data_IF_048784204288
#
_entry.id   IF_048784204288
#
_cell.length_a   1.000
_cell.length_b   1.000
_cell.length_c   1.000
_cell.angle_alpha   90.00
_cell.angle_beta   90.00
_cell.angle_gamma   90.00
#
_symmetry.space_group_name_H-M   'P 1'
#
loop_
_entity.id
_entity.type
_entity.pdbx_description
1 polymer ?
#
# COMPACT_ATOMS: atom_id res chain seq x y z
N UNK A 1 -10.86 4.24 -16.57
CA UNK A 1 -12.13 5.02 -16.07
C UNK A 1 -13.49 4.14 -15.73
N UNK A 2 -13.75 4.17 -14.60
CA UNK A 2 -14.75 3.14 -14.28
C UNK A 2 -16.45 4.34 -14.33
N UNK A 3 -17.14 3.73 -16.16
CA UNK A 3 -17.60 4.56 -16.50
C UNK A 3 -19.38 3.77 -15.75
N UNK A 4 -19.63 4.60 -14.55
CA UNK A 4 -20.80 4.13 -14.01
C UNK A 4 -22.20 3.89 -15.12
N UNK A 5 -22.12 3.45 -15.74
CA UNK A 5 -23.53 2.94 -17.11
C UNK A 5 -23.98 1.27 -16.59
N UNK A 6 -24.85 1.35 -15.95
CA UNK A 6 -25.67 0.34 -15.30
C UNK A 6 -25.02 -0.85 -17.47
N UNK A 7 -24.38 -1.77 -16.73
CA UNK A 7 -24.23 -2.68 -17.76
C UNK A 7 -25.38 -2.88 -18.91
N UNK A 8 -25.47 -2.61 -20.20
CA UNK A 8 -25.88 -3.00 -21.38
C UNK A 8 -26.02 -4.05 -21.71
N UNK A 9 -27.14 -4.84 -21.97
CA UNK A 9 -27.59 -6.69 -22.36
C UNK A 9 -26.25 -6.91 -23.02
N UNK A 10 -25.16 -6.27 -23.53
CA UNK A 10 -24.44 -6.99 -24.25
C UNK A 10 -23.04 -7.37 -23.81
N UNK A 11 -22.59 -6.85 -22.62
CA UNK A 11 -21.31 -6.66 -22.03
C UNK A 11 -21.16 -7.84 -21.42
N UNK A 12 -20.49 -9.42 -20.99
CA UNK A 12 -20.45 -9.83 -19.94
C UNK A 12 -20.12 -9.51 -18.73
N UNK A 13 -21.00 -9.72 -17.84
CA UNK A 13 -20.29 -8.99 -16.52
C UNK A 13 -19.13 -9.53 -15.83
N UNK A 14 -18.70 -8.76 -15.63
CA UNK A 14 -17.46 -8.83 -15.04
C UNK A 14 -17.45 -9.30 -13.40
N UNK A 15 -16.73 -10.63 -13.15
CA UNK A 15 -17.12 -11.09 -11.82
C UNK A 15 -17.89 -10.07 -10.79
N UNK A 16 -18.57 -10.69 -10.05
CA UNK A 16 -19.39 -9.91 -8.62
C UNK A 16 -17.98 -9.45 -7.08
N UNK A 17 -17.10 -10.62 -7.51
CA UNK A 17 -15.61 -10.82 -6.78
C UNK A 17 -14.50 -9.42 -7.26
N UNK A 18 -15.10 -8.61 -8.43
CA UNK A 18 -14.08 -6.97 -8.76
C UNK A 18 -14.36 -6.32 -7.36
N UNK A 19 -13.05 -5.92 -6.68
CA UNK A 19 -13.20 -4.79 -5.40
C UNK A 19 -13.01 -5.63 -3.97
N UNK A 20 -13.38 -7.24 -4.17
CA UNK A 20 -13.51 -7.93 -2.82
C UNK A 20 -11.93 -8.26 -2.66
N UNK A 21 -11.56 -9.02 -1.91
CA UNK A 21 -10.18 -9.53 -1.08
C UNK A 21 -9.35 -8.42 -1.54
N UNK A 22 -9.55 -7.22 -1.11
CA UNK A 22 -8.47 -6.44 -1.32
C UNK A 22 -7.30 -6.65 -0.16
N UNK A 23 -5.81 -6.89 -0.55
CA UNK A 23 -5.46 -7.27 0.51
C UNK A 23 -3.99 -5.76 0.77
N UNK A 24 -3.77 -5.72 1.96
CA UNK A 24 -2.86 -4.49 2.36
C UNK A 24 -1.12 -4.92 3.02
N UNK A 25 -1.53 -5.95 3.16
CA UNK A 25 0.28 -6.65 3.62
C UNK A 25 -0.09 -6.24 5.30
N UNK A 26 -0.96 -5.94 5.47
CA UNK A 26 -1.90 -5.58 7.25
C UNK A 26 -0.91 -4.51 7.63
N UNK A 27 -0.47 -3.44 6.88
CA UNK A 27 0.50 -2.91 7.28
C UNK A 27 0.70 -1.62 8.16
N UNK A 28 1.34 -1.22 9.31
CA UNK A 28 2.13 0.23 9.68
C UNK A 28 3.21 0.86 8.96
N UNK A 29 3.49 2.34 9.10
CA UNK A 29 4.21 2.76 8.81
C UNK A 29 4.65 3.71 9.62
N UNK A 30 5.64 3.49 10.68
CA UNK A 30 6.19 4.39 11.77
C UNK A 30 7.73 5.42 10.97
N UNK A 31 8.51 5.58 11.90
CA UNK A 31 9.39 6.73 11.60
C UNK A 31 10.25 7.06 12.75
N UNK A 32 11.71 7.25 12.98
CA UNK A 32 12.41 7.58 13.70
C UNK A 32 13.15 8.94 12.69
N UNK A 33 12.52 9.97 13.19
CA UNK A 33 13.85 11.24 13.33
C UNK A 33 14.84 11.55 14.30
N UNK A 34 15.62 11.37 13.42
CA UNK A 34 17.34 11.33 14.19
C UNK A 34 17.76 13.22 14.39
N UNK A 35 18.78 12.97 15.63
CA UNK A 35 18.97 14.30 15.66
C UNK A 35 20.12 15.22 14.40
N UNK A 36 19.99 16.40 14.97
CA UNK A 36 20.55 17.23 13.62
C UNK A 36 22.25 16.61 13.90
N UNK A 37 22.51 16.45 14.82
CA UNK A 37 24.15 16.01 15.01
C UNK A 37 24.31 14.44 14.68
N UNK A 38 23.69 13.82 14.65
CA UNK A 38 23.65 12.36 13.88
C UNK A 38 24.76 12.10 12.79
N UNK A 39 25.74 12.01 12.65
CA UNK A 39 26.97 11.14 11.76
C UNK A 39 26.50 10.22 10.95
N UNK A 40 25.37 9.33 11.04
CA UNK A 40 24.84 9.07 9.83
C UNK A 40 23.76 9.11 9.48
N UNK A 41 23.41 9.21 8.19
CA UNK A 41 22.89 9.77 7.13
C UNK A 41 22.15 8.74 6.37
N UNK A 42 20.92 8.59 7.10
CA UNK A 42 20.13 7.66 6.19
C UNK A 42 19.70 7.77 4.92
N UNK A 43 19.63 8.84 4.32
CA UNK A 43 19.31 9.32 2.72
C UNK A 43 20.52 8.51 2.20
N UNK A 44 21.35 8.46 2.39
CA UNK A 44 22.53 7.98 1.36
C UNK A 44 22.51 6.81 1.21
N UNK A 45 21.99 5.66 1.88
CA UNK A 45 21.42 4.32 1.85
C UNK A 45 20.67 4.24 0.86
N UNK A 46 20.86 2.41 0.36
CA UNK A 46 19.69 2.09 -0.53
C UNK A 46 18.31 2.28 0.45
N UNK A 47 17.30 2.07 -0.73
CA UNK A 47 15.72 2.51 -0.16
C UNK A 47 15.46 1.62 1.04
N UNK A 48 15.84 0.50 0.86
CA UNK A 48 15.58 -0.41 2.04
C UNK A 48 16.75 -0.78 2.28
N UNK A 49 17.43 -1.02 3.40
CA UNK A 49 18.22 -1.50 3.79
C UNK A 49 18.84 -2.60 4.68
N UNK A 50 17.72 -2.67 5.48
CA UNK A 50 17.87 -4.01 6.71
C UNK A 50 16.58 -4.54 6.70
N UNK A 51 16.49 -5.48 6.80
CA UNK A 51 14.88 -5.79 7.41
C UNK A 51 15.41 -7.04 8.37
N UNK A 52 14.13 -7.29 9.45
CA UNK A 52 14.24 -8.01 10.50
C UNK A 52 12.34 -9.39 10.50
N UNK A 53 12.34 -10.21 10.70
CA UNK A 53 11.89 -11.31 11.20
C UNK A 53 11.35 -11.30 12.57
N UNK A 54 10.42 -10.37 13.22
CA UNK A 54 9.82 -10.55 14.80
C UNK A 54 8.69 -11.75 15.14
N UNK A 55 8.28 -12.20 13.85
CA UNK A 55 7.52 -13.37 14.45
C UNK A 55 7.35 -14.39 12.85
N UNK A 56 7.01 -15.10 12.31
CA UNK A 56 6.41 -15.92 11.22
C UNK A 56 5.88 -15.35 10.34
N UNK A 57 4.92 -14.60 11.40
CA UNK A 57 3.92 -13.42 10.10
C UNK A 57 4.16 -11.93 9.93
N UNK A 58 5.06 -11.58 10.87
CA UNK A 58 5.64 -10.00 11.27
C UNK A 58 7.23 -9.87 10.26
N UNK A 59 7.13 -8.82 9.33
CA UNK A 59 8.29 -8.20 8.99
C UNK A 59 8.54 -7.40 8.98
N UNK A 60 9.82 -6.37 9.26
CA UNK A 60 9.76 -5.08 9.22
C UNK A 60 10.99 -4.87 8.74
N UNK A 61 11.12 -3.73 7.75
CA UNK A 61 12.30 -3.09 7.07
C UNK A 61 12.44 -1.84 7.25
N UNK A 62 13.86 -1.64 7.24
CA UNK A 62 14.18 -0.33 7.28
C UNK A 62 14.03 0.57 5.85
N UNK A 63 13.34 1.43 6.02
CA UNK A 63 13.04 2.01 4.68
C UNK A 63 13.23 3.76 4.56
N UNK A 64 14.54 4.12 3.64
CA UNK A 64 14.98 5.46 3.55
C UNK A 64 14.77 6.22 2.25
N UNK A 65 14.67 7.32 2.51
CA UNK A 65 14.21 8.45 1.15
C UNK A 65 15.06 9.85 0.93
N UNK A 66 15.70 9.38 -0.28
CA UNK A 66 16.36 10.41 -0.81
C UNK A 66 16.08 11.88 -0.26
N UNK A 67 16.94 11.97 -0.50
CA UNK A 67 17.48 14.04 0.11
C UNK A 67 16.54 15.18 -0.66
N UNK A 68 15.76 14.62 -1.12
CA UNK A 68 15.02 15.70 -1.82
C UNK A 68 13.47 15.38 -1.10
N UNK A 69 13.24 13.91 -0.22
CA UNK A 69 11.72 13.21 0.01
C UNK A 69 11.27 14.41 1.06
N UNK A 70 11.70 15.63 1.88
CA UNK A 70 11.74 16.34 2.99
C UNK A 70 9.72 16.59 2.71
N UNK A 71 9.22 16.60 1.70
CA UNK A 71 7.68 16.93 1.97
C UNK A 71 6.93 15.80 2.64
N UNK A 72 7.44 14.49 2.66
CA UNK A 72 6.96 12.99 3.81
C UNK A 72 6.71 13.08 5.24
N UNK A 73 7.48 14.52 5.30
CA UNK A 73 7.50 14.99 7.39
C UNK A 73 5.43 14.94 7.47
N UNK A 74 4.92 15.57 6.41
CA UNK A 74 3.51 15.87 6.44
C UNK A 74 2.66 14.88 7.04
N UNK A 75 3.11 13.75 6.57
CA UNK A 75 2.20 12.31 6.89
C UNK A 75 2.84 11.89 8.15
N UNK A 76 3.85 12.54 8.92
CA UNK A 76 4.09 12.28 10.28
C UNK A 76 3.60 13.02 11.42
N UNK A 77 3.52 12.43 12.34
CA UNK A 77 3.20 12.89 13.67
C UNK A 77 3.97 12.56 15.53
N UNK A 78 4.12 12.46 16.00
CA UNK A 78 4.32 11.84 17.18
C UNK A 78 3.91 10.41 17.38
N UNK A 79 4.48 9.71 17.71
CA UNK A 79 4.01 8.13 17.82
C UNK A 79 3.12 7.89 19.33
N UNK A 80 2.13 7.13 18.82
CA UNK A 80 0.93 6.80 19.96
C UNK A 80 0.61 5.68 19.88
N UNK A 81 0.77 5.10 20.80
CA UNK A 81 0.97 3.94 21.45
C UNK A 81 -0.80 3.02 21.18
N UNK A 82 -0.89 2.08 21.69
CA UNK A 82 -2.65 1.69 20.70
C UNK A 82 -3.89 2.23 21.62
N UNK A 83 -4.58 1.64 20.67
CA UNK A 83 -5.83 2.63 21.14
C UNK A 83 -7.01 2.48 20.13
N UNK A 84 -7.94 3.12 20.43
CA UNK A 84 -9.44 2.74 19.69
C UNK A 84 -9.30 4.73 19.03
N UNK A 85 -10.73 4.96 18.50
CA UNK A 85 -10.83 5.95 17.22
C UNK A 85 -10.87 7.06 18.68
N UNK A 86 -11.17 6.82 19.41
CA UNK A 86 -10.98 8.11 20.63
C UNK A 86 -10.35 7.99 21.16
N UNK A 87 -9.66 6.71 22.12
CA UNK A 87 -8.28 7.46 22.61
C UNK A 87 -6.89 7.29 22.41
N UNK A 88 -6.82 7.13 21.02
CA UNK A 88 -5.74 7.51 19.76
C UNK A 88 -5.55 9.19 19.99
N UNK A 89 -6.58 9.82 18.99
CA UNK A 89 -6.39 10.92 19.29
C UNK A 89 -6.14 11.90 20.59
N UNK A 90 -6.82 11.30 21.55
CA UNK A 90 -6.28 11.81 23.38
C UNK A 90 -5.47 11.36 24.00
N UNK A 91 -4.87 10.21 23.19
CA UNK A 91 -3.02 10.08 23.93
C UNK A 91 -2.22 10.75 22.70
N UNK A 92 -2.49 11.30 21.86
CA UNK A 92 -2.21 12.60 20.86
C UNK A 92 -1.65 13.84 21.44
N UNK A 93 -2.66 13.74 22.10
CA UNK A 93 -3.20 15.27 22.56
C UNK A 93 -2.05 15.45 24.05
N UNK A 94 -2.04 14.33 24.28
CA UNK A 94 -1.60 14.19 25.63
C UNK A 94 0.29 14.42 25.57
N UNK A 95 0.91 13.73 24.23
CA UNK A 95 1.94 13.59 24.60
C UNK A 95 1.89 14.93 23.73
N UNK A 96 1.48 15.57 22.91
CA UNK A 96 1.36 17.14 22.55
C UNK A 96 2.13 17.79 23.43
N UNK A 97 1.08 17.87 24.41
CA UNK A 97 1.18 18.92 25.83
C UNK A 97 2.86 18.18 26.56
N UNK A 98 2.84 17.30 26.59
CA UNK A 98 3.60 16.35 27.49
C UNK A 98 5.01 16.49 26.88
N UNK A 99 5.10 16.96 25.48
CA UNK A 99 6.60 16.57 24.96
C UNK A 99 6.60 18.20 23.71
N UNK A 100 6.13 19.42 24.08
CA UNK A 100 5.87 20.43 23.17
C UNK A 100 7.16 20.45 22.16
N UNK A 101 8.53 20.44 22.70
CA UNK A 101 9.47 20.99 21.92
C UNK A 101 9.55 19.85 21.30
N UNK A 102 9.66 18.00 21.42
CA UNK A 102 9.39 17.06 20.35
C UNK A 102 8.89 17.27 19.17
N UNK A 103 7.30 17.73 19.54
CA UNK A 103 6.49 18.01 19.08
C UNK A 103 6.89 19.44 17.39
N UNK A 104 7.23 20.67 18.29
CA UNK A 104 8.05 21.61 17.20
C UNK A 104 8.96 20.97 16.10
N UNK A 105 10.05 20.37 16.71
CA UNK A 105 10.82 19.48 16.30
C UNK A 105 10.65 18.33 15.23
N UNK A 106 9.23 17.90 15.26
CA UNK A 106 9.02 16.84 14.75
C UNK A 106 8.04 17.68 12.71
N UNK A 107 7.72 19.00 13.43
CA UNK A 107 6.98 19.91 12.36
C UNK A 107 8.51 20.31 11.62
N UNK A 108 9.46 20.06 11.87
CA UNK A 108 10.64 21.09 10.96
C UNK A 108 10.80 19.89 9.92
N UNK A 109 10.12 20.49 8.66
CA UNK A 109 10.52 19.60 7.28
C UNK A 109 12.15 19.90 6.49
N UNK A 110 12.66 20.73 6.91
CA UNK A 110 14.12 20.79 6.53
C UNK A 110 14.99 20.05 6.65
N UNK A 111 15.95 18.73 5.63
CA UNK A 111 16.41 17.95 6.27
C UNK A 111 15.96 17.03 6.67
N UNK A 112 14.39 16.71 6.59
CA UNK A 112 13.66 15.67 7.57
C UNK A 112 14.05 14.36 6.50
N UNK A 113 14.12 13.89 5.59
CA UNK A 113 13.90 12.95 4.48
C UNK A 113 15.96 12.44 4.94
N UNK A 114 16.29 13.75 5.18
CA UNK A 114 18.01 12.98 5.60
C UNK A 114 18.56 12.25 6.89
N UNK A 115 17.46 12.62 7.27
CA UNK A 115 17.44 12.46 9.04
C UNK A 115 16.35 11.07 9.69
N UNK A 116 15.74 10.69 8.60
CA UNK A 116 14.41 10.06 9.14
C UNK A 116 14.73 8.62 8.56
N UNK A 117 14.61 7.84 9.20
CA UNK A 117 14.30 6.34 9.04
C UNK A 117 13.07 5.62 9.20
N UNK A 118 12.35 5.45 7.96
CA UNK A 118 11.29 4.84 8.34
C UNK A 118 11.00 3.34 8.55
N UNK A 119 10.12 2.76 9.47
CA UNK A 119 9.66 1.34 9.57
C UNK A 119 8.33 1.28 8.80
N UNK A 120 8.70 0.19 7.71
CA UNK A 120 7.75 -0.92 7.37
C UNK A 120 7.30 -1.72 8.17
N UNK A 121 6.32 -2.19 8.67
CA UNK A 121 5.69 -3.27 9.05
C UNK A 121 4.91 -3.97 8.62
N UNK A 122 5.08 -5.24 8.05
CA UNK A 122 4.13 -5.76 7.22
C UNK A 122 3.83 -7.26 7.52
N UNK A 123 2.78 -7.72 7.27
CA UNK A 123 2.16 -9.17 8.00
C UNK A 123 1.36 -10.03 7.01
N UNK A 124 1.71 -10.98 6.97
CA UNK A 124 1.01 -12.38 6.04
C UNK A 124 -0.19 -12.45 6.91
N UNK A 125 -0.94 -11.71 7.16
CA UNK A 125 -2.31 -12.29 8.01
C UNK A 125 -3.29 -12.65 6.83
N UNK A 126 -4.29 -13.26 7.10
CA UNK A 126 -5.60 -13.32 6.17
C UNK A 126 -6.33 -12.43 6.57
N UNK A 127 -6.45 -11.45 6.30
CA UNK A 127 -7.11 -10.18 6.18
C UNK A 127 -7.46 -9.58 5.09
N UNK A 128 -8.73 -8.51 5.06
CA UNK A 128 -8.88 -8.16 3.88
C UNK A 128 -9.54 -7.00 3.95
N UNK A 129 -9.85 -6.15 2.76
CA UNK A 129 -10.95 -5.23 2.90
C UNK A 129 -11.68 -5.20 1.14
N UNK A 130 -12.66 -5.22 1.38
CA UNK A 130 -13.44 -4.44 -0.08
C UNK A 130 -13.53 -3.57 -0.30
N UNK A 131 -13.13 -2.92 -1.70
CA UNK A 131 -13.76 -2.22 -2.66
C UNK A 131 -15.57 -1.66 -2.54
N UNK A 132 -15.83 -0.57 -2.61
CA UNK A 132 -17.67 -0.18 -2.73
C UNK A 132 -18.02 1.00 -3.32
N UNK A 133 -18.38 0.73 -4.84
CA UNK A 133 -18.78 1.92 -4.69
C UNK A 133 -20.36 2.18 -4.44
N UNK A 134 -20.25 3.54 -4.18
CA UNK A 134 -21.54 4.35 -3.23
C UNK A 134 -21.65 5.69 -4.13
N UNK A 135 -23.42 5.66 -4.65
CA UNK A 135 -23.83 7.11 -4.17
C UNK A 135 -23.03 8.44 -3.82
N UNK A 136 -22.61 9.53 -4.11
CA UNK A 136 -21.97 10.83 -3.78
C UNK A 136 -23.58 11.25 -2.57
N UNK A 137 -23.11 11.06 -1.71
CA UNK A 137 -23.97 12.00 -0.82
C UNK A 137 -24.44 13.67 -1.19
N UNK A 138 -23.85 14.28 -1.73
CA UNK A 138 -23.89 15.86 -2.47
C UNK A 138 -23.16 15.38 -3.80
N UNK A 139 -23.88 15.73 -5.24
CA UNK A 139 -23.96 16.15 -6.25
C UNK A 139 -24.40 14.61 -7.13
N UNK A 140 -23.95 14.53 -8.26
CA UNK A 140 -23.98 13.30 -9.26
C UNK A 140 -23.19 12.76 -9.29
N UNK A 141 -23.08 11.47 -8.99
CA UNK A 141 -21.57 10.09 -9.53
C UNK A 141 -21.47 9.38 -8.18
N UNK A 142 -20.40 8.93 -8.32
CA UNK A 142 -20.19 7.78 -7.59
C UNK A 142 -18.72 7.95 -6.97
N UNK A 143 -18.70 7.87 -5.78
CA UNK A 143 -17.45 7.91 -4.82
C UNK A 143 -16.67 6.16 -4.34
N UNK A 144 -15.75 5.69 -4.53
CA UNK A 144 -15.39 4.78 -3.89
C UNK A 144 -14.83 4.94 -2.79
N UNK A 145 -15.25 3.70 -1.38
CA UNK A 145 -15.10 3.74 -0.16
C UNK A 145 -14.49 2.45 0.17
N UNK A 146 -13.88 2.24 0.91
CA UNK A 146 -13.42 0.75 1.61
C UNK A 146 -14.35 0.29 2.66
N UNK A 147 -14.80 -1.15 3.13
CA UNK A 147 -15.35 -1.84 3.98
C UNK A 147 -14.40 -2.97 4.39
N UNK A 148 -13.89 -2.71 5.40
CA UNK A 148 -13.58 -4.06 6.56
C UNK A 148 -13.73 -5.28 6.39
N UNK A 149 -13.25 -6.45 6.71
CA UNK A 149 -14.23 -7.77 7.15
C UNK A 149 -13.95 -7.40 8.51
N UNK A 150 -15.28 -7.46 9.12
CA UNK A 150 -15.60 -7.42 10.69
C UNK A 150 -15.18 -8.89 11.66
N UNK A 151 -15.29 -10.08 11.03
CA UNK A 151 -14.29 -11.03 11.59
C UNK A 151 -12.70 -10.72 11.33
N UNK A 152 -11.89 -10.49 10.64
CA UNK A 152 -10.76 -10.02 10.00
C UNK A 152 -10.42 -9.09 9.90
N UNK A 153 -10.81 -7.91 10.91
CA UNK A 153 -9.98 -6.51 10.34
C UNK A 153 -8.69 -6.36 10.20
N UNK A 154 -8.09 -5.61 9.30
CA UNK A 154 -6.72 -4.76 9.21
C UNK A 154 -6.35 -4.42 10.58
N UNK A 155 -5.42 -4.86 11.26
CA UNK A 155 -4.58 -4.13 12.63
C UNK A 155 -4.50 -2.72 12.32
N UNK A 156 -4.89 -1.57 13.28
CA UNK A 156 -4.88 -0.51 13.52
C UNK A 156 -3.43 0.04 14.23
N UNK A 157 -2.69 -1.65 14.60
CA UNK A 157 -1.68 -1.14 15.84
C UNK A 157 -0.45 -2.68 15.57
N UNK A 158 0.44 -2.14 15.34
CA UNK A 158 1.42 -3.67 15.24
C UNK A 158 2.52 -3.24 16.55
N UNK A 159 2.36 -3.60 17.79
CA UNK A 159 3.37 -3.69 18.64
C UNK A 159 4.58 -3.68 18.38
N UNK A 160 5.11 -4.90 17.62
CA UNK A 160 6.79 -5.31 17.18
C UNK A 160 6.86 -3.62 16.38
N UNK A 161 6.28 -3.31 15.73
CA UNK A 161 6.69 -2.16 15.23
C UNK A 161 6.76 -1.27 15.80
N UNK A 162 6.26 -0.48 16.75
CA UNK A 162 6.06 0.58 17.84
C UNK A 162 7.60 0.38 18.54
N UNK A 163 7.48 -0.92 19.46
CA UNK A 163 8.72 -1.04 19.33
C UNK A 163 10.36 -1.08 19.20
N UNK A 164 10.22 -1.30 18.14
CA UNK A 164 11.15 -0.83 17.19
C UNK A 164 12.12 0.24 17.14
N UNK A 165 10.69 1.01 16.18
CA UNK A 165 10.70 2.59 16.33
C UNK A 165 11.22 3.11 17.96
N UNK A 166 10.58 2.82 19.13
CA UNK A 166 10.58 3.37 20.39
C UNK A 166 11.92 3.13 20.88
N UNK A 167 12.39 1.89 20.63
CA UNK A 167 13.50 1.40 20.67
C UNK A 167 15.13 2.10 20.33
N UNK A 168 15.06 2.41 18.70
CA UNK A 168 16.01 3.26 17.62
C UNK A 168 15.67 4.19 18.81
N UNK A 169 14.33 4.98 18.33
CA UNK A 169 14.68 6.51 19.03
C UNK A 169 15.03 6.47 21.02
N UNK A 170 14.76 5.82 21.67
CA UNK A 170 15.50 5.87 23.04
C UNK A 170 17.13 5.64 22.77
N UNK A 171 17.93 4.88 21.59
CA UNK A 171 19.38 4.66 21.60
C UNK A 171 19.97 5.74 20.78
N UNK A 172 19.09 6.64 19.97
CA UNK A 172 19.58 7.23 18.90
C UNK A 172 19.50 9.08 19.65
N UNK A 173 18.19 8.97 20.78
CA UNK A 173 17.99 10.33 20.99
C UNK A 173 16.79 10.81 20.11
N UNK A 174 16.56 10.16 19.11
CA UNK A 174 15.44 10.12 17.89
C UNK A 174 13.98 10.73 18.51
N UNK A 175 12.99 10.87 17.73
CA UNK A 175 12.18 10.83 18.14
C UNK A 175 11.01 10.55 17.27
N UNK A 176 10.09 9.32 17.72
CA UNK A 176 9.24 7.75 17.14
C UNK A 176 8.39 9.27 16.68
N UNK A 177 7.96 8.51 15.58
CA UNK A 177 6.95 9.15 15.13
C UNK A 177 5.48 8.07 13.96
N UNK A 178 4.30 8.11 14.17
CA UNK A 178 3.46 7.17 13.50
C UNK A 178 2.75 8.03 12.40
N UNK A 179 2.50 7.50 11.42
CA UNK A 179 1.29 7.86 10.17
C UNK A 179 0.10 9.22 11.13
N UNK A 180 -0.53 10.67 10.47
CA UNK A 180 -0.86 10.94 11.02
C UNK A 180 -2.37 10.41 11.55
N UNK A 181 -2.63 9.66 10.12
CA UNK A 181 -4.33 9.00 10.02
C UNK A 181 -4.63 7.89 10.95
N UNK A 182 -3.20 7.34 11.57
CA UNK A 182 -3.16 6.17 12.57
C UNK A 182 -3.44 7.04 13.73
N UNK A 183 -2.75 8.36 14.25
CA UNK A 183 -2.57 8.46 15.74
C UNK A 183 -4.00 9.57 15.73
N UNK A 184 -4.72 9.97 14.91
CA UNK A 184 -5.83 10.52 14.82
C UNK A 184 -7.25 10.46 14.43
N UNK A 185 -7.14 8.74 13.53
CA UNK A 185 -8.53 8.29 13.17
C UNK A 185 -8.32 6.60 13.40
N UNK A 186 -7.16 6.23 13.95
CA UNK A 186 -7.25 5.24 13.92
C UNK A 186 -7.54 4.31 12.35
N UNK A 187 -7.07 5.10 11.62
CA UNK A 187 -6.93 4.37 10.15
C UNK A 187 -5.67 3.79 9.91
N UNK A 188 -5.91 2.09 9.55
CA UNK A 188 -4.37 1.85 8.98
C UNK A 188 -4.36 2.24 7.90
N UNK A 189 -2.69 2.14 7.46
CA UNK A 189 -2.24 2.66 6.23
C UNK A 189 -1.42 1.69 5.66
N UNK A 190 -1.41 1.99 4.40
CA UNK A 190 -0.39 1.03 3.51
C UNK A 190 0.33 1.51 2.68
N UNK A 191 1.59 1.28 2.18
CA UNK A 191 2.62 1.61 0.65
C UNK A 191 1.80 0.17 -0.34
N UNK A 192 0.89 -1.00 0.45
CA UNK A 192 1.10 -2.15 -1.15
C UNK A 192 -0.46 -2.16 -0.93
N UNK A 193 -1.53 -2.55 -2.07
CA UNK A 193 -2.39 -2.41 -2.41
C UNK A 193 -2.33 -3.33 -3.42
N UNK A 194 -3.25 -4.73 -2.34
CA UNK A 194 -2.76 -5.86 -3.61
C UNK A 194 -4.26 -6.58 -3.58
N UNK A 195 -4.31 -7.77 -4.47
CA UNK A 195 -6.18 -8.55 -4.80
C UNK A 195 -7.26 -7.36 -5.18
N UNK A 196 -8.01 -7.72 -4.97
CA UNK A 196 -9.43 -6.81 -5.97
C UNK A 196 -9.65 -7.11 -6.84
N UNK A 197 -8.72 -8.15 -8.09
CA UNK A 197 -9.22 -8.56 -8.80
C UNK A 197 -8.16 -10.06 -8.96
N UNK A 198 -8.60 -10.61 -7.43
CA UNK A 198 -8.17 -12.04 -7.13
C UNK A 198 -8.08 -13.05 -7.91
N UNK A 199 -7.67 -13.92 -8.51
CA UNK A 199 -7.14 -15.25 -9.19
C UNK A 199 -7.79 -16.08 -8.37
N UNK A 200 -9.33 -16.97 -9.44
CA UNK A 200 -9.83 -17.64 -8.65
C UNK A 200 -10.03 -18.89 -9.41
N UNK A 201 -10.63 -19.75 -9.06
CA UNK A 201 -10.95 -21.12 -9.77
C UNK A 201 -12.27 -20.56 -10.90
N UNK A 202 -13.31 -20.05 -10.76
CA UNK A 202 -13.87 -19.61 -11.39
C UNK A 202 -14.45 -18.25 -11.25
N UNK A 203 -15.58 -17.38 -11.87
CA UNK A 203 -16.45 -16.44 -11.20
C UNK A 203 -16.85 -16.17 -9.95
N UNK A 204 -16.95 -16.98 -9.34
CA UNK A 204 -17.73 -16.91 -8.27
C UNK A 204 -16.60 -16.71 -6.63
N UNK A 205 -15.73 -17.20 -7.53
CA UNK A 205 -14.27 -17.39 -6.56
C UNK A 205 -13.46 -16.14 -6.77
N UNK A 206 -13.44 -15.52 -8.00
CA UNK A 206 -12.28 -15.17 -8.73
C UNK A 206 -13.01 -13.33 -9.36
N UNK A 207 -11.84 -12.81 -10.03
CA UNK A 207 -12.12 -12.26 -11.03
C UNK A 207 -11.05 -12.44 -12.52
N UNK A 208 -10.08 -13.32 -12.17
CA UNK A 208 -9.20 -14.09 -13.28
C UNK A 208 -8.73 -15.38 -12.92
N UNK A 209 -8.68 -16.02 -14.16
CA UNK A 209 -8.40 -17.16 -13.97
C UNK A 209 -6.51 -17.38 -13.79
N UNK A 210 -5.97 -19.13 -13.65
CA UNK A 210 -4.61 -18.93 -13.21
C UNK A 210 -3.62 -18.48 -14.32
N UNK A 211 -4.26 -17.83 -15.34
CA UNK A 211 -3.43 -17.48 -16.31
C UNK A 211 -3.71 -15.89 -16.56
N UNK A 212 -4.31 -15.46 -15.37
CA UNK A 212 -4.82 -14.09 -15.60
C UNK A 212 -5.80 -13.20 -16.41
N UNK A 213 -6.25 -14.31 -16.86
CA UNK A 213 -7.29 -13.93 -17.78
C UNK A 213 -8.60 -13.49 -17.61
N UNK A 214 -9.41 -12.36 -17.11
CA UNK A 214 -10.85 -11.86 -16.54
C UNK A 214 -11.49 -12.90 -17.31
N UNK A 215 -12.22 -13.57 -16.51
CA UNK A 215 -13.54 -14.29 -16.59
C UNK A 215 -14.60 -13.84 -17.64
N UNK A 216 -15.17 -14.49 -18.95
CA UNK A 216 -15.66 -13.91 -19.77
C UNK A 216 -15.27 -13.39 -20.74
N UNK A 217 -13.97 -13.18 -20.54
CA UNK A 217 -13.18 -12.29 -21.66
C UNK A 217 -12.46 -12.69 -22.21
N UNK A 218 -12.22 -12.16 -23.45
CA UNK A 218 -11.01 -13.31 -24.26
C UNK A 218 -9.31 -12.70 -24.48
N UNK A 219 -9.46 -11.30 -24.69
CA UNK A 219 -8.32 -10.66 -24.79
C UNK A 219 -7.81 -9.99 -23.27
N UNK A 220 -8.85 -9.93 -22.26
CA UNK A 220 -8.26 -9.04 -21.22
C UNK A 220 -8.06 -9.56 -20.18
N UNK A 221 -6.48 -9.10 -19.76
CA UNK A 221 -5.61 -9.95 -18.45
C UNK A 221 -5.37 -8.85 -17.39
N UNK A 222 -5.60 -9.20 -16.46
CA UNK A 222 -5.16 -8.43 -15.31
C UNK A 222 -3.12 -8.92 -14.34
N UNK A 223 -2.60 -8.03 -14.92
CA UNK A 223 -1.13 -8.47 -14.82
C UNK A 223 -0.50 -7.59 -13.49
N UNK A 224 -0.97 -6.73 -12.51
CA UNK A 224 -0.33 -6.58 -11.93
C UNK A 224 -1.14 -6.74 -10.39
N UNK A 225 -0.26 -6.38 -9.08
CA UNK A 225 -1.04 -6.45 -7.89
C UNK A 225 -2.59 -7.07 -7.20
N UNK A 226 -3.14 -6.35 -8.30
CA UNK A 226 -4.45 -6.58 -8.01
C UNK A 226 -5.32 -8.17 -8.25
N UNK A 227 -4.02 -8.67 -9.15
CA UNK A 227 -4.47 -10.42 -8.92
C UNK A 227 -3.72 -11.07 -7.78
N UNK A 228 -3.40 -11.13 -7.03
CA UNK A 228 -3.11 -11.50 -5.97
C UNK A 228 -3.78 -11.69 -4.64
N UNK A 229 -3.97 -12.89 -4.46
CA UNK A 229 -5.15 -13.51 -3.64
C UNK A 229 -4.72 -13.21 -2.26
N UNK A 230 -3.31 -13.18 -1.55
CA UNK A 230 -3.19 -12.91 -0.16
C UNK A 230 -2.02 -11.96 0.15
N UNK A 231 -1.67 -11.90 1.12
CA UNK A 231 -0.67 -10.65 1.71
C UNK A 231 0.14 -11.36 2.05
N UNK A 232 1.57 -11.13 1.07
CA UNK A 232 3.24 -11.74 1.52
C UNK A 232 3.87 -11.81 2.59
N UNK A 233 3.49 -10.45 2.63
CA UNK A 233 4.25 -10.26 4.44
C UNK A 233 5.20 -9.73 4.06
N UNK A 234 5.59 -8.75 2.52
CA UNK A 234 7.02 -8.59 1.90
C UNK A 234 6.60 -7.81 1.12
N UNK A 235 7.63 -6.86 1.02
CA UNK A 235 7.54 -6.24 -0.69
C UNK A 235 7.17 -6.91 -1.63
N UNK A 236 5.76 -6.78 -2.64
CA UNK A 236 5.34 -8.04 -3.27
C UNK A 236 5.67 -7.74 -4.83
N UNK A 237 6.84 -6.59 -5.54
CA UNK A 237 7.29 -6.54 -6.75
C UNK A 237 7.76 -7.77 -7.58
N UNK A 238 8.20 -8.71 -6.66
CA UNK A 238 8.87 -9.79 -7.09
C UNK A 238 7.81 -11.06 -7.84
N UNK A 239 6.90 -11.03 -6.69
CA UNK A 239 5.48 -11.71 -6.89
C UNK A 239 4.80 -11.28 -7.83
N UNK A 240 4.41 -10.05 -7.75
CA UNK A 240 4.00 -9.31 -9.05
C UNK A 240 4.74 -9.55 -10.73
N UNK A 241 5.97 -9.79 -10.72
CA UNK A 241 6.61 -9.69 -12.01
C UNK A 241 6.97 -11.09 -12.40
N UNK A 242 6.52 -12.12 -11.14
CA UNK A 242 6.21 -13.39 -11.44
C UNK A 242 4.81 -14.37 -12.16
N UNK A 243 4.15 -13.30 -11.58
CA UNK A 243 2.44 -13.75 -12.06
C UNK A 243 2.48 -13.19 -13.28
N UNK A 244 3.08 -11.93 -13.48
CA UNK A 244 3.04 -11.17 -14.52
C UNK A 244 3.51 -11.74 -15.77
N UNK A 245 4.95 -12.35 -15.22
CA UNK A 245 5.30 -13.72 -16.42
C UNK A 245 4.84 -14.92 -16.77
N UNK A 246 4.38 -15.54 -15.76
CA UNK A 246 3.64 -16.45 -16.17
C UNK A 246 1.81 -16.35 -17.32
N UNK A 247 1.87 -15.28 -16.78
CA UNK A 247 0.37 -14.71 -17.70
C UNK A 247 1.02 -14.23 -19.02
N UNK A 248 2.02 -13.38 -19.28
CA UNK A 248 2.59 -13.50 -20.78
C UNK A 248 3.39 -14.69 -21.54
N UNK A 249 3.75 -15.78 -20.64
CA UNK A 249 3.78 -16.89 -21.29
C UNK A 249 2.86 -17.76 -21.83
N UNK A 250 2.25 -17.39 -21.73
CA UNK A 250 0.53 -18.27 -22.17
C UNK A 250 -0.13 -17.23 -23.30
N UNK A 251 0.41 -16.54 -23.51
CA UNK A 251 0.11 -15.40 -24.56
C UNK A 251 0.64 -15.71 -26.00
N UNK A 252 0.03 -15.95 -27.11
CA UNK A 252 1.11 -16.59 -28.03
C UNK A 252 1.84 -15.18 -29.14
N UNK A 253 3.04 -15.54 -29.60
CA UNK A 253 4.12 -14.43 -29.98
C UNK A 253 3.24 -14.15 -31.06
N UNK A 254 2.94 -12.74 -31.09
CA UNK A 254 2.43 -11.33 -32.04
C UNK A 254 3.41 -12.67 -33.59
N UNK A 255 2.51 -12.78 -34.77
CA UNK A 255 3.05 -13.19 -35.99
C UNK A 255 3.01 -11.60 -36.55
N UNK A 256 4.20 -11.70 -36.95
CA UNK A 256 4.75 -10.63 -38.05
C UNK A 256 3.73 -10.87 -39.40
N UNK A 257 2.76 -9.85 -38.80
CA UNK A 257 2.25 -9.21 -40.41
C UNK A 257 3.46 -8.49 -40.98
N UNK A 258 3.54 -9.10 -42.08
CA UNK A 258 4.59 -8.46 -42.85
C UNK A 258 3.50 -7.38 -43.40
N UNK A 259 3.72 -6.11 -42.98
CA UNK A 259 3.07 -4.41 -43.77
C UNK A 259 3.75 -4.84 -45.19
N UNK A 260 2.94 -5.33 -45.84
CA UNK A 260 3.57 -4.86 -47.68
C UNK A 260 3.20 -3.31 -47.79
N UNK A 261 3.59 -2.66 -47.36
CA UNK A 261 3.92 -1.62 -47.86
C UNK A 261 3.96 -1.13 -49.03
N UNK A 262 2.70 -1.42 -49.97
CA UNK A 262 2.30 -0.91 -51.22
C UNK A 262 2.71 0.63 -51.26
N UNK A 263 3.91 0.86 -51.81
CA UNK A 263 4.53 2.18 -52.24
C UNK A 263 3.83 2.65 -53.45
N UNK A 264 2.86 3.32 -53.08
CA UNK A 264 1.85 4.20 -54.16
C UNK A 264 2.75 5.37 -54.75
N UNK A 265 3.39 5.18 -55.77
CA UNK A 265 4.66 6.41 -56.48
C UNK A 265 3.56 7.04 -57.03
N UNK A 266 3.52 8.27 -55.79
CA UNK A 266 3.18 9.33 -56.41
C UNK A 266 4.20 10.34 -57.50
N UNK A 267 3.68 9.70 -58.75
CA UNK A 267 4.44 10.25 -59.79
C UNK A 267 3.21 11.57 -60.35
N UNK A 268 4.00 13.27 -59.82
CA UNK A 268 3.30 13.91 -60.85
C UNK A 268 3.53 15.16 -59.85
#
# INVERSE_FOLDING_TARGET
GFDGRQPTKQSPLISDRLGSLVRTNSESVLAVKLPANTEWQPAHDVAISSSIHTSPDTHIEFVTYGPKGDVLFSLFTLMVGDGTRITRPLKLIAALVRHPLKFLQSLWPFGWSRRAVAFLVMQSLDNAIAFRAKPRIFGTGIRMTTEQDPEKPNPTYIDAGNKAAEWLAQRTGGIAQSIILEALANIPTTAHILGGAVIGHDAASGVVDRHNRVFGYRNLLVCDGSAMPANPGVNPSLTITAITEHAMSQVAPAVERKVEREVEAWTH
#
